data_IF_830950852307
#
_entry.id   IF_830950852307
#
_cell.length_a   1.000
_cell.length_b   1.000
_cell.length_c   1.000
_cell.angle_alpha   90.00
_cell.angle_beta   90.00
_cell.angle_gamma   90.00
#
_symmetry.space_group_name_H-M   'P 1'
#
loop_
_entity.id
_entity.type
_entity.pdbx_description
1 polymer ?
#
# COMPACT_ATOMS: atom_id res chain seq x y z
N UNK A 1 -43.85 -21.35 14.11
CA UNK A 1 -43.38 -22.21 15.09
C UNK A 1 -42.21 -22.85 14.94
N UNK A 2 -41.16 -22.38 15.76
CA UNK A 2 -39.98 -23.24 16.12
C UNK A 2 -39.50 -23.02 17.56
N UNK A 3 -39.54 -24.08 18.10
CA UNK A 3 -39.07 -24.51 19.57
C UNK A 3 -37.94 -23.72 20.32
N UNK A 4 -38.38 -22.98 21.31
CA UNK A 4 -37.16 -22.43 22.22
C UNK A 4 -36.86 -24.14 23.21
N UNK A 5 -35.20 -24.44 23.01
CA UNK A 5 -34.94 -25.38 24.24
C UNK A 5 -34.21 -24.74 25.15
N UNK A 6 -35.08 -24.92 26.19
CA UNK A 6 -34.51 -24.45 27.32
C UNK A 6 -33.90 -24.98 28.08
N UNK A 7 -32.43 -25.24 28.12
CA UNK A 7 -31.70 -26.19 28.79
C UNK A 7 -31.47 -25.52 30.55
N UNK A 8 -32.41 -26.17 30.85
CA UNK A 8 -32.81 -25.96 32.53
C UNK A 8 -30.46 -26.65 33.58
N UNK A 9 -30.12 -25.91 34.01
CA UNK A 9 -29.05 -26.08 34.74
C UNK A 9 -29.21 -25.58 36.05
N UNK A 10 -30.07 -26.10 37.09
CA UNK A 10 -30.42 -25.62 38.74
C UNK A 10 -31.47 -24.28 38.23
N UNK A 11 -31.40 -23.84 39.04
CA UNK A 11 -32.19 -22.73 39.24
C UNK A 11 -32.43 -21.31 38.44
N UNK A 12 -30.98 -21.36 37.21
CA UNK A 12 -30.57 -20.59 36.30
C UNK A 12 -31.02 -20.89 34.76
N UNK A 13 -31.93 -19.68 34.11
CA UNK A 13 -32.05 -19.95 32.57
C UNK A 13 -31.33 -19.16 32.24
N UNK A 14 -30.21 -20.07 31.21
CA UNK A 14 -29.39 -19.29 29.66
C UNK A 14 -30.17 -18.90 28.65
N UNK A 15 -30.96 -18.18 28.53
CA UNK A 15 -31.92 -18.03 26.96
C UNK A 15 -30.62 -17.63 26.01
N UNK A 16 -30.26 -19.22 25.46
CA UNK A 16 -29.50 -18.54 24.36
C UNK A 16 -30.35 -18.40 22.94
N UNK A 17 -30.56 -17.09 22.34
CA UNK A 17 -30.71 -16.42 21.42
C UNK A 17 -30.01 -16.68 20.24
N UNK A 18 -30.21 -17.49 19.36
CA UNK A 18 -29.68 -17.68 18.12
C UNK A 18 -29.69 -15.97 17.10
N UNK A 19 -28.84 -15.08 17.05
CA UNK A 19 -29.13 -14.11 16.25
C UNK A 19 -29.31 -13.64 14.86
N UNK A 20 -29.34 -14.99 13.81
CA UNK A 20 -29.68 -14.79 12.68
C UNK A 20 -30.85 -13.99 11.97
N UNK A 21 -31.54 -13.26 12.80
CA UNK A 21 -32.71 -12.61 12.48
C UNK A 21 -33.17 -11.13 13.08
N UNK A 22 -32.15 -10.67 13.28
CA UNK A 22 -32.22 -9.28 13.71
C UNK A 22 -32.25 -7.91 12.23
N UNK A 23 -33.08 -7.97 11.81
CA UNK A 23 -33.19 -7.08 10.18
C UNK A 23 -32.35 -5.43 10.85
N UNK A 24 -32.37 -5.07 12.43
CA UNK A 24 -32.11 -3.62 12.27
C UNK A 24 -30.44 -4.14 12.21
N UNK A 25 -29.91 -5.50 12.77
CA UNK A 25 -28.58 -5.37 12.58
C UNK A 25 -27.61 -5.37 11.10
N UNK A 26 -28.71 -6.02 10.53
CA UNK A 26 -28.88 -6.38 8.93
C UNK A 26 -28.74 -5.39 8.38
N UNK A 27 -29.24 -4.12 8.91
CA UNK A 27 -29.19 -3.01 8.16
C UNK A 27 -28.40 -2.48 8.84
N UNK A 28 -27.81 -2.67 9.55
CA UNK A 28 -26.48 -1.64 9.94
C UNK A 28 -25.01 -2.46 9.30
N UNK A 29 -24.89 -3.59 9.07
CA UNK A 29 -24.34 -4.07 8.73
C UNK A 29 -23.65 -4.00 7.14
N UNK A 30 -24.81 -3.90 6.66
CA UNK A 30 -25.29 -3.33 4.77
C UNK A 30 -24.46 -1.71 4.88
N UNK A 31 -25.08 -1.00 5.36
CA UNK A 31 -25.05 0.26 5.78
C UNK A 31 -23.07 0.42 6.09
N UNK A 32 -22.46 -0.24 7.07
CA UNK A 32 -21.09 0.14 7.09
C UNK A 32 -20.61 -0.79 6.25
N UNK A 33 -21.05 -1.74 5.41
CA UNK A 33 -20.14 -2.33 4.23
C UNK A 33 -20.41 -1.37 2.71
N UNK A 34 -21.65 -0.37 2.75
CA UNK A 34 -21.66 0.33 1.53
C UNK A 34 -20.76 1.60 1.72
N UNK A 35 -20.71 2.04 3.00
CA UNK A 35 -19.95 3.00 3.21
C UNK A 35 -17.99 2.83 3.03
N UNK A 36 -17.79 1.02 3.69
CA UNK A 36 -16.64 0.60 3.53
C UNK A 36 -16.20 0.25 1.86
N UNK A 37 -17.38 -0.12 1.02
CA UNK A 37 -16.87 -0.23 -0.60
C UNK A 37 -16.90 1.18 -1.22
N UNK A 38 -17.88 2.05 -0.75
CA UNK A 38 -17.32 3.43 -1.29
C UNK A 38 -16.47 4.27 -0.54
N UNK A 39 -15.98 4.00 0.40
CA UNK A 39 -14.32 4.04 0.77
C UNK A 39 -13.24 3.57 -0.28
N UNK A 40 -13.47 2.37 -0.08
CA UNK A 40 -12.70 1.75 -1.08
C UNK A 40 -11.96 2.34 -2.41
N UNK A 41 -13.52 2.33 -3.31
CA UNK A 41 -13.51 2.63 -4.80
C UNK A 41 -13.25 4.13 -4.95
N UNK A 42 -14.03 4.68 -4.04
CA UNK A 42 -13.77 6.03 -4.72
C UNK A 42 -12.85 6.99 -4.13
N UNK A 43 -11.87 6.45 -2.80
CA UNK A 43 -10.70 7.20 -2.40
C UNK A 43 -9.93 6.20 -2.36
N UNK A 44 -9.23 5.08 -2.09
CA UNK A 44 -8.59 4.38 -1.20
C UNK A 44 -7.87 4.08 -2.45
N UNK A 45 -8.79 3.00 -3.29
CA UNK A 45 -8.07 2.26 -4.74
C UNK A 45 -7.81 3.15 -6.22
N UNK A 46 -8.33 4.43 -6.00
CA UNK A 46 -7.90 5.45 -6.87
C UNK A 46 -6.52 6.08 -6.58
N UNK A 47 -6.16 6.23 -4.92
CA UNK A 47 -4.90 7.20 -4.70
C UNK A 47 -4.08 5.86 -4.73
N UNK A 48 -4.29 4.58 -4.36
CA UNK A 48 -3.20 3.46 -4.60
C UNK A 48 -3.03 3.11 -6.27
N UNK A 49 -3.85 3.12 -7.04
CA UNK A 49 -3.36 3.43 -8.58
C UNK A 49 -2.60 4.16 -9.18
N UNK A 50 -2.94 5.28 -8.39
CA UNK A 50 -2.06 6.78 -8.36
C UNK A 50 -0.65 6.84 -8.44
N UNK A 51 -0.30 6.31 -7.21
CA UNK A 51 0.85 5.86 -6.18
C UNK A 51 1.84 4.97 -6.84
N UNK A 52 1.11 3.83 -6.91
CA UNK A 52 2.22 2.75 -7.42
C UNK A 52 2.04 2.74 -9.29
N UNK A 53 1.56 3.54 -9.95
CA UNK A 53 1.62 3.26 -11.34
C UNK A 53 2.79 4.63 -11.32
N UNK A 54 1.96 5.59 -10.74
CA UNK A 54 3.68 7.03 -10.86
C UNK A 54 5.17 6.22 -10.46
N UNK A 55 4.70 5.35 -9.23
CA UNK A 55 6.28 5.33 -8.81
C UNK A 55 6.81 4.37 -9.73
N UNK A 56 6.04 3.35 -10.29
CA UNK A 56 6.98 2.23 -11.66
C UNK A 56 7.19 3.29 -13.13
N UNK A 57 6.02 4.16 -13.54
CA UNK A 57 6.65 5.54 -14.53
C UNK A 57 7.83 5.96 -13.92
N UNK A 58 8.18 6.61 -12.92
CA UNK A 58 9.53 6.77 -12.31
C UNK A 58 10.94 5.82 -12.48
N UNK A 59 10.88 4.72 -12.38
CA UNK A 59 11.44 4.00 -12.60
C UNK A 59 11.75 4.01 -13.70
N UNK A 60 10.73 3.63 -14.74
CA UNK A 60 10.93 4.24 -16.30
C UNK A 60 11.68 5.12 -16.98
N UNK A 61 10.87 5.83 -16.49
CA UNK A 61 11.98 7.46 -16.90
C UNK A 61 13.09 7.71 -16.04
N UNK A 62 13.79 7.03 -15.08
CA UNK A 62 15.16 7.35 -14.84
C UNK A 62 16.12 6.02 -15.48
N UNK A 63 15.18 5.48 -15.84
CA UNK A 63 16.07 3.81 -16.49
C UNK A 63 16.57 4.43 -17.57
N UNK A 64 15.47 5.49 -18.50
CA UNK A 64 15.68 5.94 -19.77
C UNK A 64 16.61 6.96 -19.77
N UNK A 65 16.51 7.74 -18.68
CA UNK A 65 17.51 8.82 -18.56
C UNK A 65 19.27 8.46 -18.31
N UNK A 66 19.25 7.10 -17.92
CA UNK A 66 20.45 6.98 -17.64
C UNK A 66 20.84 5.95 -19.08
N UNK A 67 20.30 6.32 -20.04
CA UNK A 67 20.11 5.62 -21.22
C UNK A 67 19.47 4.27 -21.65
N UNK A 68 18.53 3.34 -20.85
CA UNK A 68 18.52 2.59 -21.36
C UNK A 68 16.69 3.05 -21.79
N UNK A 69 16.17 2.61 -22.95
CA UNK A 69 15.02 2.52 -23.49
C UNK A 69 13.96 1.96 -23.68
N UNK A 70 14.16 0.68 -23.01
CA UNK A 70 13.64 -1.03 -22.87
C UNK A 70 12.09 -0.37 -22.59
N UNK A 71 11.94 0.29 -21.26
CA UNK A 71 10.26 1.13 -21.20
C UNK A 71 9.16 1.29 -21.36
N UNK A 72 10.31 2.79 -22.41
CA UNK A 72 9.35 2.83 -23.53
C UNK A 72 9.02 1.94 -24.71
N UNK A 73 10.03 1.72 -25.36
CA UNK A 73 10.32 0.72 -26.43
C UNK A 73 8.81 -0.12 -26.21
N UNK A 74 8.56 -0.83 -25.02
CA UNK A 74 7.82 -1.53 -24.63
C UNK A 74 6.29 -1.06 -23.99
N UNK A 75 5.94 0.45 -24.34
CA UNK A 75 5.13 0.75 -23.97
C UNK A 75 4.43 1.17 -22.38
N UNK A 76 5.77 0.81 -21.14
CA UNK A 76 5.49 0.47 -20.35
C UNK A 76 5.49 1.65 -19.53
N UNK A 77 6.15 2.82 -19.67
CA UNK A 77 5.65 4.49 -19.34
C UNK A 77 4.63 4.91 -19.90
N UNK A 78 3.38 4.44 -19.24
CA UNK A 78 1.87 4.79 -19.26
C UNK A 78 1.04 4.99 -18.38
N UNK A 79 0.37 5.92 -18.13
CA UNK A 79 -0.89 6.04 -17.16
C UNK A 79 -2.24 5.31 -17.25
N UNK A 80 -1.74 4.39 -18.07
CA UNK A 80 -2.68 2.90 -18.23
C UNK A 80 -3.06 2.13 -17.60
N UNK A 81 -3.64 1.69 -16.38
CA UNK A 81 -3.41 0.85 -15.27
C UNK A 81 -3.79 -0.62 -15.60
N UNK A 82 -4.04 -1.16 -17.14
CA UNK A 82 -4.12 -2.26 -17.62
C UNK A 82 -2.32 -3.22 -17.81
N UNK A 83 -1.69 -1.70 -17.99
CA UNK A 83 -0.14 -2.30 -18.25
C UNK A 83 0.75 -2.47 -16.79
N UNK A 84 0.37 -2.19 -16.38
CA UNK A 84 0.28 -2.10 -14.84
C UNK A 84 0.19 -3.54 -14.03
N UNK A 85 -0.80 -4.08 -14.14
CA UNK A 85 -1.25 -5.56 -13.98
C UNK A 85 -0.20 -6.77 -13.95
N UNK A 86 0.10 -7.38 -12.79
CA UNK A 86 0.25 -8.71 -13.14
C UNK A 86 -0.72 -9.26 -11.81
N UNK A 87 -1.52 -10.60 -12.82
CA UNK A 87 -2.47 -11.28 -12.39
C UNK A 87 -1.86 -11.74 -10.72
N UNK A 88 -1.02 -12.29 -10.56
CA UNK A 88 -0.31 -12.65 -9.60
C UNK A 88 -0.08 -11.98 -8.29
N UNK A 89 1.18 -10.88 -8.67
CA UNK A 89 1.48 -9.94 -7.54
C UNK A 89 0.38 -8.89 -7.31
N UNK A 90 -0.72 -8.96 -7.93
CA UNK A 90 -1.86 -7.62 -7.77
C UNK A 90 -3.00 -8.34 -7.61
N UNK A 91 -3.32 -9.68 -8.37
CA UNK A 91 -4.40 -10.28 -7.65
C UNK A 91 -4.47 -11.42 -6.55
N UNK A 92 -3.91 -12.23 -7.22
CA UNK A 92 -3.48 -13.61 -6.16
C UNK A 92 -2.75 -13.55 -5.01
N UNK A 93 -1.89 -12.90 -4.60
CA UNK A 93 -0.79 -12.92 -3.72
C UNK A 93 -1.85 -11.85 -2.77
N UNK A 94 -2.42 -10.73 -2.93
CA UNK A 94 -3.31 -10.34 -1.91
C UNK A 94 -4.46 -11.03 -1.30
N UNK A 95 -5.18 -11.61 -2.68
CA UNK A 95 -5.99 -12.59 -2.08
C UNK A 95 -5.85 -14.08 -1.25
N UNK A 96 -4.52 -14.43 -1.00
CA UNK A 96 -3.77 -15.52 -0.29
C UNK A 96 -3.82 -15.09 0.49
N UNK A 97 -3.26 -13.82 0.80
CA UNK A 97 -3.01 -13.19 2.29
C UNK A 97 -4.21 -12.76 3.50
N UNK A 98 -5.33 -12.28 2.53
CA UNK A 98 -5.90 -12.53 2.93
C UNK A 98 -6.78 -13.61 3.69
N UNK A 99 -6.65 -14.53 2.97
CA UNK A 99 -7.71 -15.76 2.97
C UNK A 99 -6.89 -16.76 4.46
N UNK A 100 -5.50 -16.29 3.98
CA UNK A 100 -4.68 -16.95 5.11
C UNK A 100 -4.65 -16.03 6.70
N UNK A 101 -5.36 -15.36 6.53
CA UNK A 101 -5.27 -14.26 7.76
C UNK A 101 -3.68 -13.17 8.41
N UNK A 102 -3.26 -13.51 7.19
CA UNK A 102 -2.39 -12.32 7.23
C UNK A 102 -2.06 -11.00 8.21
N UNK A 103 -1.46 -10.12 8.65
CA UNK A 103 -1.87 -8.91 9.25
C UNK A 103 -1.73 -8.47 8.44
N UNK A 104 -0.84 -8.39 7.38
CA UNK A 104 -1.07 -7.21 6.24
C UNK A 104 -0.74 -7.87 5.09
N UNK A 105 -1.34 -7.19 4.08
CA UNK A 105 -2.16 -7.54 2.89
C UNK A 105 -1.12 -6.65 2.22
N UNK A 106 -0.03 -7.15 0.97
CA UNK A 106 0.44 -6.37 0.04
C UNK A 106 0.12 -7.11 -1.11
N UNK A 107 0.52 -6.37 -1.77
CA UNK A 107 0.30 -6.89 -3.62
C UNK A 107 1.87 -5.95 -4.39
N UNK A 108 1.65 -6.04 -5.71
CA UNK A 108 2.60 -5.44 -6.60
C UNK A 108 1.99 -5.15 -7.85
N UNK A 109 2.47 -3.90 -8.59
CA UNK A 109 2.12 -3.98 -9.88
C UNK A 109 3.26 -4.59 -10.72
N UNK A 110 3.17 -4.86 -11.73
CA UNK A 110 4.35 -5.68 -12.45
C UNK A 110 4.87 -4.51 -12.62
N UNK A 111 6.48 -4.80 -12.63
CA UNK A 111 7.54 -3.76 -12.37
C UNK A 111 7.45 -3.68 -13.88
N UNK A 112 8.09 -2.22 -13.99
CA UNK A 112 8.79 -1.83 -15.22
C UNK A 112 10.34 -2.46 -15.42
N UNK A 113 10.35 -3.10 -16.69
CA UNK A 113 11.70 -3.37 -17.54
C UNK A 113 12.73 -2.68 -17.38
N UNK A 114 13.62 -3.12 -16.63
CA UNK A 114 14.81 -2.17 -17.03
C UNK A 114 16.66 -2.95 -17.19
N UNK A 115 16.66 -2.82 -17.86
CA UNK A 115 18.26 -3.27 -18.78
C UNK A 115 19.42 -2.79 -18.47
N UNK A 116 19.97 -3.46 -17.73
CA UNK A 116 21.87 -2.72 -17.07
C UNK A 116 22.72 -2.72 -17.88
N UNK A 117 22.28 -3.69 -18.93
CA UNK A 117 23.52 -2.94 -19.74
C UNK A 117 23.96 -1.90 -20.53
N UNK A 118 22.91 -1.08 -20.26
CA UNK A 118 22.99 0.03 -20.98
C UNK A 118 23.29 1.46 -20.24
N UNK A 119 23.64 0.78 -19.21
CA UNK A 119 24.38 2.02 -18.43
C UNK A 119 25.78 1.62 -17.88
N UNK A 120 26.61 2.63 -17.85
CA UNK A 120 27.98 3.06 -17.85
C UNK A 120 28.59 2.28 -16.77
N UNK A 121 27.80 2.52 -15.88
CA UNK A 121 27.96 1.32 -14.76
C UNK A 121 26.68 1.00 -14.23
N UNK A 122 26.46 -0.71 -14.88
CA UNK A 122 25.17 -1.25 -14.25
C UNK A 122 24.66 -1.12 -12.53
N UNK A 123 25.75 -1.11 -11.96
CA UNK A 123 25.35 -0.86 -10.28
C UNK A 123 24.86 0.00 -9.65
N UNK A 124 25.17 1.11 -10.33
CA UNK A 124 25.08 2.66 -9.83
C UNK A 124 24.00 2.66 -10.76
N UNK A 125 23.06 2.49 -12.14
CA UNK A 125 22.65 2.71 -12.74
C UNK A 125 21.46 2.16 -11.56
N UNK A 126 21.53 0.96 -11.39
CA UNK A 126 20.55 0.29 -11.15
C UNK A 126 19.99 0.86 -9.60
N UNK A 127 21.12 1.26 -8.98
CA UNK A 127 21.04 1.54 -7.47
C UNK A 127 19.86 3.24 -7.67
N UNK A 128 19.74 4.16 -9.00
CA UNK A 128 19.94 5.22 -9.22
C UNK A 128 17.98 4.98 -9.80
N UNK A 129 17.52 3.88 -10.36
CA UNK A 129 16.68 3.88 -10.75
C UNK A 129 15.68 2.73 -9.54
N UNK A 130 16.46 2.03 -9.02
CA UNK A 130 15.46 2.00 -7.47
C UNK A 130 15.02 3.03 -6.68
N UNK A 131 15.80 4.25 -6.55
CA UNK A 131 16.01 5.16 -5.64
C UNK A 131 14.43 6.00 -6.70
N UNK A 132 14.45 6.00 -7.93
CA UNK A 132 13.26 6.83 -7.93
C UNK A 132 12.24 6.26 -7.82
N UNK A 133 11.51 5.55 -7.20
CA UNK A 133 10.03 4.79 -7.13
C UNK A 133 9.75 5.55 -5.87
N UNK A 134 10.49 5.01 -4.74
CA UNK A 134 10.26 5.55 -3.49
C UNK A 134 10.32 7.26 -3.30
N UNK A 135 11.60 7.78 -4.19
CA UNK A 135 11.50 9.53 -4.22
C UNK A 135 10.36 9.25 -4.88
N UNK A 136 9.18 9.04 -5.84
CA UNK A 136 8.63 9.93 -6.26
C UNK A 136 7.45 9.59 -5.57
N UNK A 137 7.16 8.81 -4.50
CA UNK A 137 6.19 8.33 -3.39
C UNK A 137 6.45 9.30 -2.34
N UNK A 138 7.60 9.81 -1.86
CA UNK A 138 7.53 10.74 -0.63
C UNK A 138 7.40 11.99 -1.36
N UNK A 139 7.70 12.46 -2.69
CA UNK A 139 7.28 13.62 -3.33
C UNK A 139 6.09 13.94 -3.44
N UNK A 140 5.26 12.65 -4.02
CA UNK A 140 3.37 12.83 -3.73
C UNK A 140 2.83 12.93 -2.52
N UNK A 141 3.77 12.17 -1.29
CA UNK A 141 2.77 12.24 0.47
C UNK A 141 3.23 13.74 0.45
N UNK A 142 4.03 14.41 0.32
CA UNK A 142 4.29 15.83 0.49
C UNK A 142 3.53 16.64 0.04
N UNK A 143 3.48 16.30 -1.54
CA UNK A 143 2.39 17.29 -1.82
C UNK A 143 0.76 17.43 -1.58
N UNK A 144 0.50 15.75 -1.73
CA UNK A 144 -0.43 15.64 -1.60
C UNK A 144 -0.85 15.96 0.04
N UNK A 145 -0.17 16.25 0.86
CA UNK A 145 0.29 16.84 2.41
C UNK A 145 -0.51 18.42 2.49
N UNK A 146 0.44 19.01 1.72
CA UNK A 146 0.74 20.61 1.72
C UNK A 146 -0.43 20.88 0.69
N UNK A 147 -1.03 20.34 -0.26
CA UNK A 147 -2.59 20.40 -0.41
C UNK A 147 -3.92 20.11 0.70
N UNK A 148 -3.50 19.57 1.48
CA UNK A 148 -4.32 18.87 2.69
C UNK A 148 -4.59 20.45 3.56
N UNK A 149 -3.10 20.44 4.33
CA UNK A 149 -2.93 21.88 4.68
C UNK A 149 -3.64 23.48 4.01
N UNK A 150 -3.34 23.42 3.08
CA UNK A 150 -4.18 24.35 1.92
C UNK A 150 -5.58 24.21 2.12
N UNK A 151 -6.06 23.10 1.65
CA UNK A 151 -7.80 22.83 2.06
C UNK A 151 -8.37 23.55 3.12
N UNK A 152 -7.45 23.03 4.16
CA UNK A 152 -8.26 23.29 5.54
C UNK A 152 -7.75 24.78 5.93
N UNK A 153 -6.88 25.43 5.95
CA UNK A 153 -6.63 26.71 5.81
C UNK A 153 -7.79 27.80 4.86
N UNK A 154 -8.62 27.26 3.88
CA UNK A 154 -9.39 27.67 3.23
C UNK A 154 -10.95 27.46 3.45
N UNK A 155 -11.33 26.66 4.05
CA UNK A 155 -12.37 26.04 4.33
C UNK A 155 -12.86 26.13 5.57
N UNK A 156 -11.61 26.51 6.53
CA UNK A 156 -12.41 26.83 8.00
C UNK A 156 -13.06 26.04 9.04
N UNK A 157 -12.70 24.82 8.93
CA UNK A 157 -13.01 24.10 9.62
C UNK A 157 -14.54 23.07 9.72
N UNK A 158 -15.37 24.16 9.34
CA UNK A 158 -16.96 23.71 9.81
C UNK A 158 -18.00 23.68 8.19
N UNK A 159 -18.25 22.20 8.24
CA UNK A 159 -19.25 22.11 7.53
C UNK A 159 -18.68 22.27 5.96
N UNK A 160 -17.87 21.34 5.73
CA UNK A 160 -17.49 21.44 4.38
C UNK A 160 -18.51 20.59 3.44
N UNK A 161 -18.81 20.86 1.96
CA UNK A 161 -20.03 20.24 1.51
C UNK A 161 -19.54 18.35 1.04
N UNK A 162 -20.23 17.69 1.13
CA UNK A 162 -19.66 16.14 0.49
C UNK A 162 -18.33 16.39 -0.27
N UNK A 163 -18.44 17.08 -1.37
CA UNK A 163 -17.35 17.23 -2.58
C UNK A 163 -15.71 17.07 -1.68
N UNK A 164 -16.02 18.28 -0.70
CA UNK A 164 -15.03 18.55 0.03
C UNK A 164 -14.22 17.68 0.96
N UNK A 165 -15.00 16.56 1.75
CA UNK A 165 -14.78 15.82 2.42
C UNK A 165 -14.06 14.44 1.60
N UNK A 166 -15.10 13.79 0.37
CA UNK A 166 -14.15 13.34 -0.46
C UNK A 166 -13.12 13.65 -0.96
N UNK A 167 -12.37 14.84 -1.02
CA UNK A 167 -11.06 15.61 -1.01
C UNK A 167 -10.03 15.60 -0.06
N UNK A 168 -10.92 15.60 1.24
CA UNK A 168 -10.03 15.27 2.23
C UNK A 168 -9.52 13.95 2.50
N UNK A 169 -10.59 13.41 2.27
CA UNK A 169 -10.07 11.54 2.57
C UNK A 169 -9.29 11.36 1.96
N UNK A 170 -9.46 11.61 0.34
CA UNK A 170 -8.36 11.48 -0.96
C UNK A 170 -6.85 11.72 -0.52
N UNK A 171 -6.86 12.96 -0.34
CA UNK A 171 -5.75 13.44 -0.18
C UNK A 171 -4.84 12.62 1.10
N UNK A 172 -5.81 12.82 2.22
CA UNK A 172 -5.28 12.09 3.39
C UNK A 172 -4.56 10.43 3.42
N UNK A 173 -5.82 9.88 2.62
CA UNK A 173 -5.28 8.15 2.27
C UNK A 173 -4.28 8.48 0.95
N UNK A 174 -4.16 9.32 0.11
CA UNK A 174 -2.75 9.26 -0.80
C UNK A 174 -1.64 9.34 0.48
N UNK A 175 -1.86 10.83 0.82
CA UNK A 175 -0.54 10.67 1.50
C UNK A 175 0.07 9.58 2.78
N UNK A 176 -0.76 8.56 3.37
CA UNK A 176 -0.80 7.43 3.72
C UNK A 176 0.13 6.26 3.10
N UNK A 177 -0.83 6.12 2.13
CA UNK A 177 -0.41 5.35 0.80
C UNK A 177 1.15 5.64 0.44
N UNK A 178 1.03 6.36 -0.13
CA UNK A 178 2.70 6.78 -0.74
C UNK A 178 3.48 6.71 0.20
N UNK A 179 3.60 7.15 1.76
CA UNK A 179 4.23 6.85 2.42
C UNK A 179 4.84 5.60 2.73
N UNK A 180 3.73 4.66 2.90
CA UNK A 180 3.45 2.84 3.38
C UNK A 180 4.71 2.66 2.13
N UNK A 181 4.19 2.88 1.11
CA UNK A 181 4.55 1.97 -0.46
C UNK A 181 6.25 2.75 -0.32
N UNK A 182 6.62 3.66 -0.12
CA UNK A 182 7.38 4.53 -0.28
C UNK A 182 8.03 3.65 0.89
N UNK A 183 8.17 3.62 2.04
CA UNK A 183 9.05 2.66 3.57
C UNK A 183 8.86 1.27 2.91
N UNK A 184 8.18 0.94 2.53
CA UNK A 184 7.86 -0.61 2.46
C UNK A 184 9.13 -0.70 1.11
N UNK A 185 8.82 0.05 0.07
CA UNK A 185 9.84 -0.66 -0.98
C UNK A 185 11.74 -0.25 -0.55
N UNK A 186 11.76 1.06 0.69
CA UNK A 186 12.97 1.15 0.75
C UNK A 186 13.31 0.00 1.87
N UNK A 187 12.52 -1.24 2.57
CA UNK A 187 13.29 -2.49 3.18
C UNK A 187 14.38 -2.91 2.32
N UNK A 188 15.34 -3.05 3.11
CA UNK A 188 16.63 -3.56 2.36
C UNK A 188 16.69 -5.31 1.77
N UNK A 189 15.57 -5.34 1.49
CA UNK A 189 15.22 -7.49 1.19
C UNK A 189 14.60 -7.03 -0.22
N UNK A 190 15.43 -7.85 -1.07
CA UNK A 190 14.82 -8.55 -2.54
C UNK A 190 13.46 -8.89 -2.51
N UNK A 191 13.09 -8.45 -3.12
CA UNK A 191 12.95 -8.18 -4.62
C UNK A 191 12.41 -6.62 -4.78
N UNK A 192 12.45 -6.09 -3.26
CA UNK A 192 11.77 -4.25 -3.06
C UNK A 192 13.08 -3.70 -3.47
N UNK A 193 12.69 -2.53 -4.05
CA UNK A 193 14.12 -1.65 -4.29
C UNK A 193 15.11 -1.05 -3.74
N UNK A 194 15.23 -1.15 -1.82
CA UNK A 194 15.75 -1.55 -0.47
C UNK A 194 16.95 -2.21 -0.90
N UNK A 195 16.19 -3.66 -1.16
CA UNK A 195 17.06 -4.44 -2.02
C UNK A 195 18.17 -4.26 -2.90
N UNK A 196 17.81 -3.58 -3.83
CA UNK A 196 18.41 -3.25 -5.07
C UNK A 196 19.25 -2.32 -4.84
N UNK A 197 18.60 -0.89 -4.04
CA UNK A 197 19.70 -0.23 -3.78
C UNK A 197 20.87 -0.21 -2.55
N UNK A 198 20.70 -1.42 -1.79
CA UNK A 198 21.60 -2.37 -0.51
C UNK A 198 22.66 -2.75 -2.13
N UNK A 199 22.13 -3.72 -2.89
CA UNK A 199 23.16 -4.12 -4.09
C UNK A 199 24.14 -2.97 -4.58
N UNK A 200 23.78 -1.63 -4.60
CA UNK A 200 24.40 -0.99 -5.28
C UNK A 200 25.11 -0.16 -4.48
N UNK A 201 25.16 -0.04 -3.20
CA UNK A 201 26.19 0.60 -2.29
C UNK A 201 27.17 -0.50 -2.01
N UNK A 202 26.41 -1.79 -1.55
CA UNK A 202 27.59 -2.69 -0.99
C UNK A 202 29.06 -2.58 -1.80
N UNK A 203 30.12 -3.09 -0.97
CA UNK A 203 30.79 -3.64 -2.09
C UNK A 203 30.58 -4.77 -2.87
N UNK A 204 31.46 -5.40 -3.72
CA UNK A 204 31.34 -6.20 -4.62
C UNK A 204 30.85 -7.91 -3.80
N UNK A 205 31.79 -8.16 -2.84
CA UNK A 205 32.02 -9.46 -2.27
C UNK A 205 30.86 -9.74 -0.93
N UNK A 206 29.83 -8.19 -1.09
CA UNK A 206 28.44 -8.38 -0.45
C UNK A 206 27.70 -8.08 -0.89
N UNK A 207 27.79 -7.26 -1.99
CA UNK A 207 26.56 -7.14 -3.22
C UNK A 207 26.00 -8.35 -4.15
N UNK A 208 27.18 -9.43 -4.35
CA UNK A 208 26.89 -10.53 -4.60
C UNK A 208 25.88 -11.33 -4.01
N UNK A 209 26.13 -12.09 -2.89
CA UNK A 209 25.01 -12.56 -2.07
C UNK A 209 23.86 -12.12 -1.89
N UNK A 210 23.73 -11.07 -1.61
CA UNK A 210 22.19 -10.21 -1.88
C UNK A 210 21.64 -10.21 -3.14
N UNK A 211 22.26 -10.12 -4.14
CA UNK A 211 21.59 -10.01 -5.36
C UNK A 211 21.20 -11.85 -5.34
N UNK A 212 21.76 -12.66 -5.42
CA UNK A 212 21.44 -13.85 -5.47
C UNK A 212 19.78 -14.38 -4.76
N UNK A 213 19.78 -13.27 -3.64
CA UNK A 213 18.73 -13.65 -3.42
C UNK A 213 17.25 -13.51 -3.81
N UNK A 214 17.38 -12.46 -4.62
CA UNK A 214 16.33 -11.82 -5.55
C UNK A 214 15.37 -12.91 -5.99
N UNK A 215 16.12 -14.33 -6.44
CA UNK A 215 15.33 -15.11 -7.29
C UNK A 215 13.96 -15.59 -5.99
N UNK A 216 14.56 -15.57 -4.56
CA UNK A 216 13.90 -16.30 -3.47
C UNK A 216 12.72 -15.09 -3.01
N UNK A 217 13.57 -13.82 -3.59
CA UNK A 217 12.97 -12.71 -2.34
C UNK A 217 11.27 -12.40 -2.16
N UNK A 218 10.54 -13.15 -2.94
CA UNK A 218 8.71 -13.13 -2.69
C UNK A 218 8.90 -14.13 -1.96
N UNK A 219 9.55 -15.06 -1.65
CA UNK A 219 9.61 -16.16 -0.45
C UNK A 219 9.97 -16.19 0.84
N UNK A 220 11.16 -14.87 0.88
CA UNK A 220 11.50 -14.57 2.03
C UNK A 220 10.76 -13.45 2.19
N UNK A 221 10.07 -12.44 1.33
CA UNK A 221 9.41 -11.11 1.99
C UNK A 221 8.02 -12.09 2.63
N UNK A 222 7.05 -13.18 1.94
CA UNK A 222 5.87 -13.41 2.50
C UNK A 222 6.16 -14.29 4.02
N UNK A 223 7.86 -14.96 4.17
CA UNK A 223 7.91 -15.38 5.50
C UNK A 223 8.26 -14.41 6.66
N UNK A 224 8.92 -13.04 6.04
CA UNK A 224 9.18 -12.32 7.14
C UNK A 224 7.74 -11.31 7.45
N UNK A 225 6.73 -11.40 6.60
CA UNK A 225 5.40 -10.94 6.75
C UNK A 225 4.56 -12.02 7.97
N UNK A 226 4.66 -13.35 7.69
CA UNK A 226 4.35 -13.84 8.43
C UNK A 226 5.26 -14.01 10.05
N UNK A 227 6.24 -13.63 10.11
CA UNK A 227 7.10 -13.78 11.54
C UNK A 227 6.80 -12.79 12.35
N UNK A 228 6.00 -11.67 11.42
CA UNK A 228 5.65 -10.22 12.38
C UNK A 228 7.03 -9.36 12.11
N UNK A 229 8.13 -9.65 11.30
CA UNK A 229 9.25 -8.65 11.27
C UNK A 229 9.11 -7.51 10.90
N UNK A 230 8.63 -7.54 9.69
CA UNK A 230 7.53 -6.19 8.90
C UNK A 230 7.22 -5.77 9.60
N UNK A 231 5.60 -6.07 10.40
CA UNK A 231 4.73 -5.57 11.03
C UNK A 231 5.77 -4.79 12.27
N UNK A 232 6.61 -5.26 13.04
CA UNK A 232 7.28 -4.69 13.86
C UNK A 232 8.22 -3.18 13.73
N UNK A 233 8.30 -3.41 12.82
CA UNK A 233 9.09 -2.97 11.68
C UNK A 233 8.19 -1.48 11.25
N UNK A 234 7.24 -1.27 10.79
CA UNK A 234 6.50 -0.87 10.08
C UNK A 234 5.47 -0.27 11.27
N UNK A 235 4.51 -0.97 11.76
CA UNK A 235 4.27 -0.13 12.86
C UNK A 235 4.51 0.89 14.11
N UNK A 236 5.85 1.44 14.10
CA UNK A 236 5.72 2.51 15.40
C UNK A 236 5.95 3.67 14.27
N UNK A 237 6.50 3.32 12.70
CA UNK A 237 6.58 4.46 11.81
C UNK A 237 5.19 4.95 11.40
N UNK A 238 4.01 4.06 11.23
CA UNK A 238 2.57 4.27 11.10
C UNK A 238 2.12 4.60 12.30
N UNK A 239 2.74 4.49 13.24
CA UNK A 239 1.90 5.09 14.36
C UNK A 239 2.19 6.41 14.63
N UNK A 240 3.61 6.55 14.31
CA UNK A 240 3.82 8.25 14.40
C UNK A 240 3.23 8.88 12.97
N UNK A 241 3.50 8.33 11.98
CA UNK A 241 2.65 9.16 10.71
C UNK A 241 0.75 8.95 11.13
N UNK A 242 0.41 8.34 11.84
CA UNK A 242 -1.10 8.58 11.99
C UNK A 242 -1.56 9.60 13.26
N UNK A 243 -0.64 9.36 13.89
CA UNK A 243 -0.31 10.74 15.19
C UNK A 243 -0.38 11.80 14.42
N UNK A 244 0.85 12.21 13.53
CA UNK A 244 1.15 13.69 13.46
C UNK A 244 0.15 13.53 12.02
N UNK A 245 -0.54 12.96 11.28
CA UNK A 245 -1.78 13.41 10.02
C UNK A 245 -2.75 13.68 10.84
N UNK A 246 -3.48 12.74 12.20
CA UNK A 246 -4.57 13.07 12.67
C UNK A 246 -4.61 13.84 13.95
N UNK A 247 -3.55 14.85 14.54
CA UNK A 247 -3.86 15.74 15.38
C UNK A 247 -3.74 16.41 14.52
N UNK A 248 -3.91 16.98 13.19
CA UNK A 248 -4.16 18.06 12.65
C UNK A 248 -5.57 18.38 11.96
N UNK A 249 -6.23 16.71 12.71
CA UNK A 249 -7.58 16.95 12.66
C UNK A 249 -8.25 17.17 14.32
N UNK A 250 -8.04 17.94 15.11
CA UNK A 250 -8.07 17.42 16.78
C UNK A 250 -10.09 17.42 16.60
N UNK A 251 -10.66 18.36 15.66
CA UNK A 251 -11.96 18.57 15.95
C UNK A 251 -12.56 17.25 15.31
N UNK A 252 -12.31 16.19 15.20
CA UNK A 252 -13.14 15.01 15.21
C UNK A 252 -13.23 13.69 16.60
N UNK A 253 -12.85 14.33 17.66
CA UNK A 253 -13.17 13.69 18.65
C UNK A 253 -14.64 14.08 19.43
#
# INVERSE_FOLDING_TARGET
>A
MARISVIRLGQSSIVVSLPWFDATLKSQYLSDLEIFLSLTFLVIFPALLIAVILHEIAHGLAAEKLGDPTARALGRITLNPISHIDPFMTLILPGVLILSGSPIVFGGAKPVPVNPNYFVNPRRGMLWVALAGPITNFILATAHYLLLLGLYGLVGGESAGMGIQIIELFLGYSVLINLVLGIFNLIPIPPLDGGRILVGILPIRLARPVARLERYGLLILVLLLFSGVIDSFLSPIFSFILEHLFQISPEMA
#
